data_IF_660541427563
#
_entry.id   IF_660541427563
#
_cell.length_a   1.000
_cell.length_b   1.000
_cell.length_c   1.000
_cell.angle_alpha   90.00
_cell.angle_beta   90.00
_cell.angle_gamma   90.00
#
_symmetry.space_group_name_H-M   'P 1'
#
loop_
_entity.id
_entity.type
_entity.pdbx_description
1 polymer ?
#
# COMPACT_ATOMS: atom_id res chain seq x y z
N UNK A 1 10.60 -19.95 0.05
CA UNK A 1 10.31 -18.75 0.75
C UNK A 1 11.07 -18.22 2.22
N UNK A 2 11.60 -17.29 2.11
CA UNK A 2 12.26 -16.68 3.23
C UNK A 2 11.64 -15.58 4.22
N UNK A 3 11.55 -16.08 5.38
CA UNK A 3 10.33 -15.14 6.29
C UNK A 3 11.34 -14.86 7.29
N UNK A 4 11.53 -13.52 7.53
CA UNK A 4 12.59 -12.98 8.49
C UNK A 4 11.75 -11.52 9.26
N UNK A 5 12.26 -12.60 10.94
CA UNK A 5 11.69 -11.15 11.64
C UNK A 5 12.97 -10.38 12.28
N UNK A 6 12.51 -9.04 12.24
CA UNK A 6 14.24 -8.15 12.11
C UNK A 6 14.11 -7.15 13.41
N UNK A 7 14.65 -7.03 14.18
CA UNK A 7 14.50 -5.84 15.31
C UNK A 7 16.18 -5.37 15.85
N UNK A 8 16.26 -4.70 15.62
CA UNK A 8 17.92 -3.44 15.56
C UNK A 8 18.63 -4.85 15.62
N UNK A 9 18.97 -5.26 16.31
CA UNK A 9 20.15 -6.75 16.65
C UNK A 9 19.73 -7.81 16.98
N UNK A 10 18.00 -7.93 16.77
CA UNK A 10 17.71 -9.40 16.68
C UNK A 10 17.20 -10.04 15.74
N UNK A 11 17.35 -11.16 15.49
CA UNK A 11 16.78 -11.51 13.99
C UNK A 11 16.24 -13.13 14.27
N UNK A 12 15.13 -13.92 13.33
CA UNK A 12 14.64 -14.55 13.41
C UNK A 12 14.23 -14.90 11.91
N UNK A 13 14.53 -16.14 11.34
CA UNK A 13 14.22 -16.87 9.79
C UNK A 13 13.83 -18.28 9.81
N UNK A 14 12.95 -18.58 8.91
CA UNK A 14 12.35 -19.91 8.49
C UNK A 14 11.83 -19.44 7.30
N UNK A 15 12.40 -20.96 7.03
CA UNK A 15 12.07 -20.77 5.44
C UNK A 15 10.50 -21.50 5.20
N UNK A 16 9.09 -21.08 4.22
CA UNK A 16 8.13 -21.65 4.49
C UNK A 16 7.94 -22.06 2.94
N UNK A 17 7.15 -22.75 2.74
CA UNK A 17 6.16 -23.30 1.33
C UNK A 17 5.03 -22.52 0.75
N UNK A 18 4.52 -21.90 1.81
CA UNK A 18 3.14 -20.96 1.67
C UNK A 18 3.22 -20.01 0.83
N UNK A 19 1.86 -19.74 0.25
CA UNK A 19 1.23 -18.40 -0.69
C UNK A 19 1.02 -17.47 0.91
N UNK A 20 2.50 -17.07 1.12
CA UNK A 20 2.14 -15.58 2.45
C UNK A 20 1.77 -14.25 2.11
N UNK A 21 1.77 -13.45 3.36
CA UNK A 21 1.17 -12.38 3.20
C UNK A 21 1.55 -11.36 4.36
N UNK A 22 1.09 -10.28 4.43
CA UNK A 22 1.38 -9.24 5.75
C UNK A 22 0.85 -7.97 5.80
N UNK A 23 0.22 -7.88 7.01
CA UNK A 23 -0.98 -6.69 7.17
C UNK A 23 0.25 -5.63 8.16
N UNK A 24 0.08 -4.73 7.72
CA UNK A 24 0.35 -3.01 7.95
C UNK A 24 -1.04 -2.40 8.28
N UNK A 25 -0.98 -1.73 9.67
CA UNK A 25 -1.98 -0.92 9.80
C UNK A 25 -1.46 0.44 10.77
N UNK A 26 -2.08 1.17 10.98
CA UNK A 26 -2.10 1.97 11.70
C UNK A 26 -3.26 3.10 12.11
N UNK A 27 -2.84 3.70 13.53
CA UNK A 27 -3.91 3.93 14.74
C UNK A 27 -4.94 4.57 14.30
N UNK A 28 -5.27 5.23 12.52
CA UNK A 28 -6.38 5.87 11.99
C UNK A 28 -7.24 5.17 11.39
N UNK A 29 -7.09 3.52 10.97
CA UNK A 29 -7.83 2.75 10.52
C UNK A 29 -7.35 2.32 8.95
N UNK A 30 -6.35 3.04 8.81
CA UNK A 30 -5.60 2.42 7.46
C UNK A 30 -4.97 1.03 7.63
N UNK A 31 -5.14 0.63 6.50
CA UNK A 31 -4.19 -0.73 6.67
C UNK A 31 -3.81 -0.90 5.12
N UNK A 32 -2.46 -1.86 5.07
CA UNK A 32 -2.25 -2.31 3.77
C UNK A 32 -2.38 -3.76 3.63
N UNK A 33 -2.51 -4.71 3.17
CA UNK A 33 -2.66 -6.03 3.00
C UNK A 33 -1.83 -6.83 1.62
N UNK A 34 -0.82 -7.04 1.49
CA UNK A 34 -0.37 -7.89 0.34
C UNK A 34 0.22 -9.31 0.51
N UNK A 35 0.19 -9.94 -0.53
CA UNK A 35 0.59 -11.14 -0.73
C UNK A 35 1.95 -11.42 -1.15
N UNK A 36 2.60 -12.79 -1.16
CA UNK A 36 3.71 -12.70 -1.59
C UNK A 36 4.03 -13.62 -3.53
N UNK A 37 2.43 -13.76 -4.07
CA UNK A 37 2.31 -14.40 -5.20
C UNK A 37 1.09 -12.90 -5.72
N UNK A 38 1.36 -11.78 -6.23
CA UNK A 38 0.13 -11.29 -6.97
C UNK A 38 -1.04 -10.87 -5.81
N UNK A 39 -2.10 -9.90 -6.52
CA UNK A 39 -3.33 -9.60 -5.72
C UNK A 39 -3.85 -11.22 -5.50
N UNK A 40 -4.21 -11.96 -4.89
CA UNK A 40 -4.85 -13.39 -5.08
C UNK A 40 -6.40 -12.82 -4.28
N UNK A 41 -6.80 -11.62 -3.70
CA UNK A 41 -8.24 -11.31 -3.05
C UNK A 41 -8.36 -10.12 -3.11
N UNK A 42 -9.70 -9.96 -3.42
CA UNK A 42 -10.57 -8.51 -3.77
C UNK A 42 -9.97 -7.59 -2.32
N UNK A 43 -10.03 -8.50 -1.62
CA UNK A 43 -9.69 -7.65 -0.28
C UNK A 43 -8.18 -7.44 0.19
N UNK A 44 -7.10 -7.98 -0.80
CA UNK A 44 -5.89 -7.24 -0.44
C UNK A 44 -5.92 -5.68 -1.25
N UNK A 45 -4.58 -5.20 -0.58
CA UNK A 45 -4.78 -3.85 -0.98
C UNK A 45 -3.89 -2.55 -0.05
N UNK A 46 -4.20 -1.76 -0.70
CA UNK A 46 -4.04 -0.44 0.51
C UNK A 46 -5.52 0.15 0.78
N UNK A 47 -6.28 0.33 1.91
CA UNK A 47 -7.45 0.74 2.70
C UNK A 47 -6.76 2.11 3.29
N UNK A 48 -7.75 2.81 3.30
CA UNK A 48 -7.80 4.23 4.02
C UNK A 48 -9.01 4.22 4.46
N UNK A 49 -9.30 4.84 5.71
CA UNK A 49 -10.01 4.90 6.97
C UNK A 49 -10.90 5.87 6.80
N UNK A 50 -12.51 6.61 6.20
CA UNK A 50 -12.54 7.57 6.26
C UNK A 50 -14.24 7.33 7.11
N UNK A 51 -14.45 8.07 8.01
CA UNK A 51 -15.85 8.17 8.38
C UNK A 51 -15.88 6.78 9.61
N UNK A 52 -14.88 6.07 9.59
CA UNK A 52 -14.80 4.49 10.12
C UNK A 52 -15.40 3.27 8.98
N UNK A 53 -15.49 3.75 7.31
CA UNK A 53 -15.77 3.29 6.48
C UNK A 53 -14.58 2.94 5.56
N UNK A 54 -13.78 1.75 5.88
CA UNK A 54 -12.45 1.65 4.72
C UNK A 54 -12.66 1.77 3.54
N UNK A 55 -11.63 2.64 2.52
CA UNK A 55 -11.57 2.11 1.39
C UNK A 55 -11.09 1.79 1.08
N UNK A 56 -10.87 0.59 -0.54
CA UNK A 56 -10.11 0.14 -1.01
C UNK A 56 -9.45 1.30 -1.74
N UNK A 57 -7.86 1.84 -2.15
CA UNK A 57 -7.51 2.59 -2.30
C UNK A 57 -6.54 2.38 -3.85
N UNK A 58 -5.69 1.56 -3.51
CA UNK A 58 -5.04 0.92 -3.90
C UNK A 58 -4.70 -0.50 -4.30
N UNK A 59 -5.22 -1.40 -5.40
CA UNK A 59 -5.48 -2.69 -5.84
C UNK A 59 -3.91 -3.36 -5.51
N UNK A 60 -2.76 -2.89 -6.40
CA UNK A 60 -1.28 -3.49 -6.09
C UNK A 60 -0.61 -2.15 -6.34
N UNK A 61 0.51 -2.87 -5.95
CA UNK A 61 1.62 -1.55 -6.46
C UNK A 61 2.90 -3.21 -6.82
N UNK A 62 2.81 -3.18 -8.05
CA UNK A 62 4.24 -3.68 -8.43
C UNK A 62 5.36 -3.36 -9.15
N UNK A 63 6.50 -3.86 -8.84
CA UNK A 63 7.59 -3.98 -9.99
C UNK A 63 7.39 -4.16 -11.17
N UNK A 64 7.71 -3.89 -11.93
CA UNK A 64 7.49 -4.24 -13.68
C UNK A 64 9.20 -4.77 -14.22
N UNK A 65 9.14 -6.06 -15.40
CA UNK A 65 10.33 -6.45 -16.08
C UNK A 65 10.66 -5.53 -17.19
N UNK A 66 11.63 -6.48 -17.62
CA UNK A 66 12.13 -5.49 -19.06
C UNK A 66 11.00 -5.49 -19.70
N UNK A 67 10.13 -6.87 -19.97
CA UNK A 67 8.59 -7.46 -20.68
C UNK A 67 7.93 -6.26 -20.52
N UNK A 68 7.17 -5.69 -19.62
CA UNK A 68 6.36 -5.42 -18.93
C UNK A 68 5.31 -6.13 -18.30
N UNK A 69 5.25 -6.59 -17.72
CA UNK A 69 5.31 -7.94 -16.78
C UNK A 69 5.41 -7.27 -15.46
N UNK A 70 4.35 -7.81 -14.70
CA UNK A 70 4.16 -7.71 -12.79
C UNK A 70 4.88 -8.68 -12.71
N UNK A 71 5.93 -8.38 -11.64
CA UNK A 71 6.54 -9.48 -10.81
C UNK A 71 5.76 -10.02 -10.01
N UNK A 72 5.79 -10.84 -9.89
CA UNK A 72 4.73 -11.13 -8.57
C UNK A 72 5.15 -12.54 -7.64
N UNK A 73 6.61 -12.80 -8.29
CA UNK A 73 7.38 -13.66 -7.09
C UNK A 73 8.12 -13.21 -6.21
N UNK A 74 8.16 -13.35 -4.90
CA UNK A 74 9.24 -13.26 -4.47
C UNK A 74 9.75 -14.07 -3.31
N UNK A 75 11.30 -13.91 -3.20
CA UNK A 75 12.04 -15.14 -2.47
C UNK A 75 11.98 -14.62 -0.93
N UNK A 76 11.91 -13.47 -0.34
CA UNK A 76 12.31 -13.27 0.67
C UNK A 76 10.96 -12.06 1.23
N UNK A 77 10.66 -12.11 2.96
CA UNK A 77 9.63 -11.47 3.22
C UNK A 77 10.60 -11.10 4.68
N UNK A 78 10.38 -9.86 4.94
CA UNK A 78 11.29 -8.92 6.21
C UNK A 78 10.14 -8.53 7.26
N UNK A 79 9.62 -8.91 7.81
CA UNK A 79 8.85 -7.65 8.98
C UNK A 79 9.64 -6.76 10.33
N UNK A 80 9.79 -5.51 10.11
CA UNK A 80 10.63 -4.71 10.86
C UNK A 80 9.61 -4.24 11.91
N UNK A 81 8.22 -4.51 11.57
CA UNK A 81 7.29 -4.08 12.81
C UNK A 81 6.56 -2.57 12.44
N UNK A 82 7.46 -1.91 11.89
CA UNK A 82 6.90 -0.52 11.46
C UNK A 82 7.26 -0.18 9.70
N UNK A 83 7.25 -1.71 8.71
CA UNK A 83 7.46 -1.80 7.76
C UNK A 83 7.50 -3.29 7.45
N UNK A 84 7.24 -3.99 5.90
CA UNK A 84 7.45 -4.91 5.10
C UNK A 84 8.60 -4.75 4.05
N UNK A 85 9.56 -5.36 4.13
CA UNK A 85 9.91 -5.64 2.81
C UNK A 85 10.05 -6.74 2.10
N UNK A 86 9.73 -6.47 0.90
CA UNK A 86 9.77 -8.50 -0.55
C UNK A 86 11.08 -8.05 -0.97
N UNK A 87 11.69 -8.99 -1.20
CA UNK A 87 13.14 -9.19 -2.41
C UNK A 87 11.73 -10.03 -3.62
N UNK A 88 12.56 -9.81 -4.90
CA UNK A 88 11.97 -10.34 -6.21
C UNK A 88 13.43 -10.06 -7.00
N UNK A 89 13.83 -11.11 -8.14
CA UNK A 89 14.35 -10.73 -8.76
C UNK A 89 15.10 -9.35 -9.50
N UNK A 90 14.29 -8.19 -9.24
CA UNK A 90 13.92 -6.83 -9.47
C UNK A 90 14.91 -6.45 -8.37
N UNK A 91 14.64 -6.30 -7.34
CA UNK A 91 15.23 -5.87 -6.20
C UNK A 91 14.46 -6.06 -4.76
N UNK A 92 14.54 -5.16 -3.53
CA UNK A 92 14.03 -5.10 -2.95
C UNK A 92 12.97 -3.96 -2.53
N UNK A 93 11.77 -4.30 -2.43
CA UNK A 93 10.58 -3.35 -2.27
C UNK A 93 10.68 -3.34 -0.61
N UNK A 94 10.08 -2.15 0.04
CA UNK A 94 9.72 -1.51 1.45
C UNK A 94 8.26 -0.75 1.70
N UNK A 95 7.64 -1.64 2.23
CA UNK A 95 6.11 -0.60 2.93
C UNK A 95 6.52 -0.44 4.00
N UNK A 96 5.84 0.99 4.18
CA UNK A 96 5.29 1.52 5.89
C UNK A 96 4.07 2.20 5.45
N UNK A 97 3.26 1.98 6.72
CA UNK A 97 2.10 3.20 7.02
C UNK A 97 2.79 3.87 8.37
N UNK A 98 2.87 5.52 7.69
CA UNK A 98 3.08 6.18 9.32
C UNK A 98 1.74 6.66 9.67
N UNK A 99 1.78 6.80 11.71
CA UNK A 99 0.89 6.02 12.20
C UNK A 99 -0.15 7.59 12.24
N UNK A 100 0.04 8.45 11.79
CA UNK A 100 -0.92 9.96 12.20
C UNK A 100 -1.51 10.02 10.37
N UNK A 101 -1.34 9.89 9.55
CA UNK A 101 -1.70 9.82 7.96
C UNK A 101 -2.56 8.88 7.41
N UNK A 102 -2.84 9.26 6.42
CA UNK A 102 -3.47 8.79 5.21
C UNK A 102 -2.95 8.23 4.41
N UNK A 103 -1.33 8.10 4.48
CA UNK A 103 -0.25 7.72 3.62
C UNK A 103 0.26 6.20 3.47
N UNK A 104 0.35 5.79 2.48
CA UNK A 104 1.38 4.74 2.02
C UNK A 104 2.59 4.77 1.61
N UNK A 105 3.91 4.68 2.27
CA UNK A 105 4.94 5.12 1.72
C UNK A 105 5.63 3.90 1.10
N UNK A 106 6.22 3.98 0.15
CA UNK A 106 6.77 2.60 -0.70
C UNK A 106 8.27 3.06 -1.56
N UNK A 107 9.25 2.19 -1.03
CA UNK A 107 10.37 2.18 -1.19
C UNK A 107 11.16 1.04 -2.03
N UNK A 108 11.96 1.59 -3.26
CA UNK A 108 12.52 0.29 -3.69
C UNK A 108 14.26 0.51 -3.67
N UNK A 109 14.84 -0.52 -3.31
CA UNK A 109 16.51 0.00 -3.47
C UNK A 109 17.12 0.69 -4.33
N UNK A 110 16.76 0.76 -5.80
CA UNK A 110 16.80 1.42 -6.93
C UNK A 110 15.82 1.45 -7.39
N UNK A 111 15.85 2.88 -8.86
CA UNK A 111 14.63 3.25 -9.57
C UNK A 111 14.47 2.24 -10.27
N UNK A 112 13.22 1.47 -9.61
CA UNK A 112 12.32 0.67 -10.55
C UNK A 112 11.51 1.29 -11.58
N UNK A 113 11.05 0.41 -12.58
CA UNK A 113 9.39 0.59 -13.04
C UNK A 113 8.44 -0.15 -12.09
N UNK A 114 7.59 0.51 -11.67
CA UNK A 114 6.29 0.69 -10.46
C UNK A 114 5.34 0.31 -11.60
N UNK A 115 4.36 -0.55 -11.70
CA UNK A 115 3.26 -0.40 -11.80
C UNK A 115 1.82 0.16 -10.72
N UNK A 116 0.99 0.79 -10.89
CA UNK A 116 -0.13 1.22 -9.59
C UNK A 116 -1.40 0.60 -10.22
N UNK A 117 -1.80 -0.15 -9.53
CA UNK A 117 -3.19 -0.66 -9.83
C UNK A 117 -4.36 0.18 -9.15
N UNK A 118 -5.29 1.01 -9.39
CA UNK A 118 -6.59 1.47 -8.32
C UNK A 118 -7.40 0.19 -8.02
N UNK A 119 -8.27 0.42 -7.33
CA UNK A 119 -9.86 0.15 -7.20
C UNK A 119 -10.39 0.37 -5.55
N UNK A 120 -10.51 1.82 -6.21
CA UNK A 120 -11.21 2.88 -5.10
C UNK A 120 -12.88 2.55 -5.49
N UNK A 121 -13.12 1.98 -3.55
CA UNK A 121 -14.12 1.74 -3.34
C UNK A 121 -14.42 1.58 -1.79
N UNK A 122 -15.37 1.65 -1.30
CA UNK A 122 -16.18 1.10 0.09
C UNK A 122 -15.09 -0.20 -0.19
N UNK A 123 -14.96 -1.08 1.19
CA UNK A 123 -14.52 -2.46 1.55
C UNK A 123 -15.16 -3.60 0.58
N UNK A 124 -16.62 -3.60 1.11
CA UNK A 124 -18.10 -4.38 0.57
C UNK A 124 -18.35 -3.93 -0.71
N UNK A 125 -18.35 -2.98 -1.29
CA UNK A 125 -18.74 -2.36 -2.61
C UNK A 125 -18.48 -3.09 -3.26
N UNK A 126 -19.40 -3.68 -4.65
CA UNK A 126 -19.15 -4.51 -5.61
C UNK A 126 -19.94 -4.28 -6.72
N UNK A 127 -20.06 -2.77 -6.51
CA UNK A 127 -20.41 -1.71 -8.17
C UNK A 127 -19.59 -1.78 -8.80
N UNK A 128 -19.24 -2.44 -9.99
CA UNK A 128 -18.48 -1.96 -11.22
C UNK A 128 -18.52 -0.77 -12.47
N UNK A 129 -19.80 -0.27 -12.69
CA UNK A 129 -20.03 1.05 -13.86
C UNK A 129 -20.36 2.07 -12.86
N UNK A 130 -19.69 3.22 -13.77
CA UNK A 130 -19.60 4.20 -13.19
C UNK A 130 -18.90 4.83 -12.56
N UNK A 131 -17.92 3.68 -12.60
CA UNK A 131 -16.34 4.40 -11.79
C UNK A 131 -15.29 5.20 -12.74
N UNK A 132 -15.10 6.64 -12.45
CA UNK A 132 -14.22 7.05 -13.44
C UNK A 132 -12.97 7.32 -12.46
N UNK A 133 -12.11 7.65 -13.75
CA UNK A 133 -10.67 7.92 -13.11
C UNK A 133 -9.80 8.86 -13.91
N UNK A 134 -9.51 10.14 -12.99
CA UNK A 134 -8.83 11.36 -13.89
C UNK A 134 -7.72 11.71 -13.21
N UNK A 135 -6.64 11.36 -14.29
CA UNK A 135 -4.74 11.42 -14.19
C UNK A 135 -4.64 13.12 -14.00
N UNK A 136 -3.75 13.92 -13.19
CA UNK A 136 -3.40 15.11 -13.98
C UNK A 136 -1.64 15.06 -12.85
N UNK A 137 -0.95 15.98 -13.19
CA UNK A 137 0.07 16.05 -12.71
C UNK A 137 -0.29 17.92 -12.21
N UNK A 138 0.47 18.28 -10.85
CA UNK A 138 0.41 19.54 -10.43
C UNK A 138 1.30 19.51 -9.32
N UNK A 139 2.43 20.51 -10.19
CA UNK A 139 3.50 21.46 -9.09
C UNK A 139 4.06 19.74 -8.44
N UNK A 140 4.50 18.96 -9.21
CA UNK A 140 5.16 17.89 -9.00
C UNK A 140 4.71 17.18 -8.22
N UNK A 141 3.42 16.65 -8.22
CA UNK A 141 2.55 15.46 -7.47
C UNK A 141 1.58 14.97 -8.75
N UNK A 142 1.70 13.46 -8.83
CA UNK A 142 0.50 13.01 -9.54
C UNK A 142 -1.06 13.22 -8.86
N UNK A 143 -1.85 13.46 -9.54
CA UNK A 143 -3.46 13.34 -8.59
C UNK A 143 -4.16 12.67 -9.35
N UNK A 144 -4.30 11.51 -8.40
CA UNK A 144 -5.44 10.77 -9.36
C UNK A 144 -7.08 11.04 -8.59
N UNK A 145 -7.92 11.44 -9.41
CA UNK A 145 -9.72 11.73 -8.74
C UNK A 145 -10.30 11.03 -9.20
N UNK A 146 -11.00 9.70 -8.27
CA UNK A 146 -11.87 9.09 -8.42
C UNK A 146 -13.44 9.50 -8.03
N UNK A 147 -14.25 9.24 -8.92
CA UNK A 147 -15.58 9.41 -8.38
C UNK A 147 -16.26 8.08 -8.94
N UNK A 148 -18.17 8.34 -8.61
CA UNK A 148 -18.64 7.00 -8.91
C UNK A 148 -20.13 7.75 -8.55
N UNK A 149 -21.01 7.97 -9.91
CA UNK A 149 -22.56 7.82 -9.49
C UNK A 149 -23.11 9.24 -8.53
N UNK A 150 -21.36 9.82 -8.91
CA UNK A 150 -22.48 11.35 -8.06
C UNK A 150 -21.65 11.54 -6.43
N UNK A 151 -21.44 10.39 -5.98
CA UNK A 151 -20.41 10.31 -4.46
C UNK A 151 -19.38 11.11 -5.04
N UNK A 152 -19.01 11.45 -3.59
CA UNK A 152 -17.77 12.62 -3.06
C UNK A 152 -16.52 11.91 -3.88
N UNK A 153 -15.67 12.91 -4.36
CA UNK A 153 -14.55 12.70 -5.65
C UNK A 153 -13.91 12.02 -4.43
N UNK A 154 -13.07 10.93 -4.41
CA UNK A 154 -11.69 10.49 -3.58
C UNK A 154 -10.49 10.91 -4.43
N UNK A 155 -9.67 11.54 -4.01
CA UNK A 155 -8.44 11.84 -4.35
C UNK A 155 -6.92 11.61 -4.10
N UNK A 156 -6.35 10.36 -4.60
CA UNK A 156 -5.02 10.09 -4.11
C UNK A 156 -3.78 10.41 -4.98
N UNK A 157 -3.21 11.25 -4.06
CA UNK A 157 -1.76 11.94 -4.61
C UNK A 157 -0.64 10.87 -4.33
N UNK A 158 0.26 11.30 -5.04
CA UNK A 158 1.06 10.47 -5.11
C UNK A 158 2.80 11.32 -5.75
N UNK A 159 3.44 11.56 -4.70
CA UNK A 159 4.69 12.21 -4.84
C UNK A 159 5.88 11.24 -4.77
N UNK A 160 6.94 11.45 -5.70
CA UNK A 160 7.86 10.63 -5.91
C UNK A 160 9.31 11.10 -6.26
N UNK A 161 10.26 10.61 -6.20
CA UNK A 161 11.37 10.83 -6.70
C UNK A 161 11.95 10.39 -8.34
N UNK A 162 11.07 9.68 -9.08
CA UNK A 162 11.38 9.45 -10.27
C UNK A 162 10.65 10.73 -11.31
N UNK A 163 9.80 11.18 -10.96
CA UNK A 163 9.27 12.47 -12.12
C UNK A 163 9.14 13.53 -11.31
N UNK A 164 9.23 15.07 -11.90
CA UNK A 164 8.51 15.88 -11.68
C UNK A 164 10.08 17.03 -11.88
N UNK A 165 10.44 17.82 -13.04
CA UNK A 165 10.91 19.21 -13.02
C UNK A 165 9.31 19.98 -13.61
N UNK A 166 8.66 21.32 -13.10
CA UNK A 166 8.19 21.82 -13.10
C UNK A 166 7.49 22.11 -14.51
N UNK A 167 8.04 21.16 -15.72
CA UNK A 167 7.41 22.01 -17.09
C UNK A 167 6.05 21.00 -17.56
N UNK A 168 4.96 21.91 -17.35
CA UNK A 168 3.84 21.98 -17.76
C UNK A 168 4.01 21.05 -19.79
N UNK A 169 5.04 21.81 -20.30
CA UNK A 169 4.93 21.07 -21.44
C UNK A 169 5.37 20.16 -21.92
N UNK A 170 5.73 19.44 -21.65
CA UNK A 170 6.13 17.92 -22.29
C UNK A 170 5.06 16.90 -22.05
N UNK A 171 4.46 16.35 -22.93
CA UNK A 171 3.42 15.26 -22.96
C UNK A 171 4.22 13.90 -22.39
N UNK A 172 2.94 13.09 -21.76
CA UNK A 172 3.54 12.02 -21.03
C UNK A 172 4.59 11.54 -21.05
N UNK A 173 5.70 11.18 -22.38
CA UNK A 173 6.86 9.92 -22.68
C UNK A 173 8.22 11.66 -22.35
N UNK A 174 8.69 11.26 -21.46
CA UNK A 174 9.86 12.09 -20.67
C UNK A 174 9.66 12.93 -19.22
N UNK A 175 8.36 12.73 -18.64
CA UNK A 175 7.97 12.75 -16.89
C UNK A 175 8.52 11.98 -16.26
N UNK A 176 9.51 10.54 -16.54
CA UNK A 176 9.54 9.55 -15.69
C UNK A 176 8.33 8.68 -15.02
N UNK A 177 6.55 9.18 -15.68
CA UNK A 177 5.66 8.13 -15.84
C UNK A 177 5.38 7.94 -17.00
N UNK A 178 4.38 7.08 -17.17
CA UNK A 178 3.78 6.63 -18.53
C UNK A 178 2.02 6.44 -17.88
N UNK A 179 0.93 6.93 -18.59
CA UNK A 179 -0.39 6.73 -18.55
C UNK A 179 -1.01 5.80 -18.72
N UNK A 180 -1.25 4.15 -18.17
CA UNK A 180 -1.85 3.43 -18.80
C UNK A 180 -3.88 3.50 -18.90
N UNK A 181 -4.47 3.97 -18.28
CA UNK A 181 -5.52 3.85 -18.28
C UNK A 181 -6.25 3.11 -18.70
N UNK A 182 -6.29 2.23 -18.35
CA UNK A 182 -6.76 0.95 -18.87
C UNK A 182 -7.49 0.05 -17.75
N UNK A 183 -8.94 -0.71 -18.29
CA UNK A 183 -9.25 -1.73 -17.09
C UNK A 183 -8.94 -3.39 -17.68
N UNK A 184 -8.30 -3.36 -16.85
CA UNK A 184 -7.84 -5.21 -16.51
C UNK A 184 -8.63 -5.85 -16.04
N UNK A 185 -8.93 -7.66 -16.14
CA UNK A 185 -9.72 -7.72 -14.98
C UNK A 185 -8.73 -8.70 -14.41
N UNK A 186 -9.10 -8.78 -12.86
CA UNK A 186 -8.10 -9.72 -11.97
C UNK A 186 -9.06 -10.98 -11.53
N UNK A 187 -8.15 -11.88 -11.74
CA UNK A 187 -8.81 -12.94 -10.95
C UNK A 187 -8.10 -13.32 -9.41
N UNK A 188 -9.45 -13.75 -8.40
CA UNK A 188 -8.50 -13.72 -7.21
C UNK A 188 -8.94 -15.50 -6.72
N UNK A 189 -8.15 -16.08 -6.88
CA UNK A 189 -7.53 -17.25 -6.91
C UNK A 189 -7.96 -17.92 -5.19
N UNK A 190 -7.65 -16.48 -4.53
CA UNK A 190 -8.02 -17.16 -2.89
C UNK A 190 -9.50 -17.09 -2.43
N UNK A 191 -9.99 -16.14 -3.48
CA UNK A 191 -11.70 -16.03 -3.00
C UNK A 191 -12.11 -16.93 -3.44
N UNK A 192 -11.90 -17.70 -4.74
CA UNK A 192 -12.53 -18.98 -5.23
C UNK A 192 -12.08 -19.80 -4.44
N UNK A 193 -11.10 -20.32 -4.22
CA UNK A 193 -10.58 -21.41 -3.11
C UNK A 193 -11.75 -21.66 -1.61
N UNK A 194 -12.03 -20.53 -1.57
CA UNK A 194 -12.95 -20.00 -0.42
C UNK A 194 -14.66 -19.91 -1.00
N UNK A 195 -14.90 -19.97 -2.35
CA UNK A 195 -15.84 -19.60 -2.27
C UNK A 195 -16.47 -18.53 -1.91
N UNK A 196 -16.05 -16.79 -2.13
CA UNK A 196 -16.39 -15.86 -1.90
C UNK A 196 -16.19 -14.59 -2.94
N UNK A 197 -17.55 -15.48 -3.87
CA UNK A 197 -17.82 -14.50 -5.16
C UNK A 197 -17.60 -12.87 -4.90
N UNK A 198 -17.53 -11.85 -5.88
CA UNK A 198 -16.94 -12.43 -7.04
C UNK A 198 -15.36 -12.98 -6.99
N UNK A 199 -15.20 -13.15 -7.94
CA UNK A 199 -13.68 -14.50 -8.02
C UNK A 199 -13.09 -13.63 -8.82
N UNK A 200 -13.86 -12.42 -9.85
CA UNK A 200 -12.66 -11.94 -10.61
C UNK A 200 -13.24 -10.15 -10.79
N UNK A 201 -12.85 -9.03 -11.19
CA UNK A 201 -13.02 -8.07 -11.19
C UNK A 201 -12.29 -6.81 -11.80
N UNK A 202 -12.97 -5.96 -12.83
CA UNK A 202 -12.39 -5.06 -13.32
C UNK A 202 -11.63 -4.21 -12.45
N UNK A 203 -10.32 -3.64 -12.64
CA UNK A 203 -9.38 -3.13 -11.88
C UNK A 203 -8.90 -2.13 -12.69
N UNK A 204 -8.42 -0.82 -12.37
CA UNK A 204 -7.65 0.46 -13.42
C UNK A 204 -6.70 0.18 -13.15
N UNK A 205 -5.63 -0.12 -13.92
CA UNK A 205 -3.93 -0.05 -14.65
C UNK A 205 -4.05 1.89 -14.77
N UNK A 206 -3.46 2.66 -13.66
CA UNK A 206 -3.26 3.84 -13.64
C UNK A 206 -1.84 4.05 -14.51
N UNK A 207 -1.08 4.16 -14.22
CA UNK A 207 0.49 4.54 -14.05
C UNK A 207 1.51 3.39 -14.31
N UNK A 208 2.64 3.78 -14.84
CA UNK A 208 3.95 3.18 -14.52
C UNK A 208 4.58 4.47 -13.91
N UNK A 209 5.56 4.12 -13.15
CA UNK A 209 6.50 5.26 -12.90
C UNK A 209 7.82 4.44 -12.44
N UNK A 210 8.79 5.35 -12.96
CA UNK A 210 9.69 5.09 -12.50
C UNK A 210 10.52 6.12 -11.17
N UNK A 211 10.90 5.37 -9.93
CA UNK A 211 11.15 5.88 -9.19
C UNK A 211 11.52 4.90 -8.10
N UNK A 212 12.39 5.26 -7.17
CA UNK A 212 13.10 4.42 -5.94
C UNK A 212 12.17 5.13 -4.55
N UNK A 213 11.06 6.15 -4.70
CA UNK A 213 10.56 6.41 -3.36
C UNK A 213 9.64 7.07 -4.09
N UNK A 214 8.05 6.16 -3.27
CA UNK A 214 6.96 6.81 -3.55
C UNK A 214 5.83 7.26 -2.37
N UNK A 215 5.32 7.90 -2.25
CA UNK A 215 4.66 8.30 -1.42
C UNK A 215 2.99 8.82 -1.90
N UNK A 216 1.87 7.81 -1.14
CA UNK A 216 0.43 7.61 -1.76
C UNK A 216 0.00 8.21 -0.72
N UNK A 217 -1.08 9.52 -0.84
CA UNK A 217 -2.07 9.96 0.26
C UNK A 217 -3.25 9.97 -0.32
N UNK A 218 -4.68 9.53 0.54
CA UNK A 218 -5.71 9.49 -0.06
C UNK A 218 -6.71 10.46 1.15
N UNK A 219 -7.61 11.17 -0.06
CA UNK A 219 -8.62 11.98 0.71
C UNK A 219 -9.86 12.45 0.21
N UNK A 220 -10.84 12.61 0.88
CA UNK A 220 -11.93 13.32 0.07
C UNK A 220 -11.75 15.17 0.07
N UNK A 221 -10.66 15.39 -0.29
CA UNK A 221 -10.46 16.25 -0.47
C UNK A 221 -8.97 17.04 -1.17
N UNK A 222 -8.92 17.31 -2.69
CA UNK A 222 -7.69 17.20 -3.36
C UNK A 222 -6.38 17.99 -2.61
N UNK A 223 -6.78 18.84 -1.71
CA UNK A 223 -5.62 19.93 -1.03
C UNK A 223 -5.27 19.08 -0.05
N UNK A 224 -5.86 18.22 1.35
CA UNK A 224 -5.51 17.26 1.77
C UNK A 224 -5.12 16.18 1.55
N UNK A 225 -4.83 15.47 0.42
CA UNK A 225 -4.15 14.70 -0.05
C UNK A 225 -2.50 15.01 0.11
N UNK A 226 -2.28 15.87 -1.37
CA UNK A 226 -1.99 16.71 -2.11
C UNK A 226 -0.46 17.41 -0.71
N UNK A 227 -1.32 17.92 0.37
CA UNK A 227 -0.22 18.74 1.58
C UNK A 227 0.29 17.23 1.97
N UNK A 228 -0.17 16.32 2.11
CA UNK A 228 -0.50 15.31 3.01
C UNK A 228 0.96 14.29 2.66
N UNK A 229 0.48 13.96 1.48
CA UNK A 229 1.76 13.35 0.17
C UNK A 229 3.07 13.66 -0.18
N UNK A 230 3.00 15.34 0.01
CA UNK A 230 4.04 16.02 0.16
C UNK A 230 4.77 16.19 1.55
N UNK A 231 4.04 16.32 2.95
CA UNK A 231 4.72 16.02 3.64
C UNK A 231 5.19 14.97 3.96
N UNK A 232 4.84 13.85 4.14
CA UNK A 232 5.35 12.37 4.53
C UNK A 232 5.91 12.24 3.37
N UNK A 233 6.47 12.96 1.70
CA UNK A 233 7.53 12.29 1.64
C UNK A 233 8.81 13.17 1.59
N UNK A 234 8.74 14.25 2.41
CA UNK A 234 9.79 15.34 2.51
C UNK A 234 10.59 14.56 4.29
N UNK A 235 9.70 14.31 5.05
CA UNK A 235 9.71 13.86 6.53
C UNK A 235 9.30 12.50 6.46
N UNK A 236 9.01 11.55 5.89
CA UNK A 236 9.28 10.37 5.72
C UNK A 236 10.13 9.20 6.31
N UNK A 237 11.35 9.88 6.89
CA UNK A 237 12.95 9.14 7.62
C UNK A 237 12.01 9.67 9.35
N UNK A 238 11.40 10.88 9.53
CA UNK A 238 10.95 11.20 10.49
C UNK A 238 9.79 10.34 11.40
N UNK A 239 8.67 9.86 9.95
CA UNK A 239 7.70 9.15 9.97
C UNK A 239 7.99 7.86 10.28
N UNK A 240 8.95 7.54 9.99
CA UNK A 240 9.65 6.23 10.36
C UNK A 240 10.15 6.47 11.74
N UNK A 241 11.20 7.46 11.97
CA UNK A 241 11.69 7.23 13.57
C UNK A 241 10.60 7.03 14.52
N UNK A 242 9.34 7.91 14.47
CA UNK A 242 8.41 7.93 15.40
C UNK A 242 7.59 6.58 15.49
N UNK A 243 7.49 6.02 14.52
CA UNK A 243 6.63 4.75 14.44
C UNK A 243 7.41 3.60 14.85
N UNK A 244 8.97 3.47 14.84
CA UNK A 244 9.91 3.05 15.40
C UNK A 244 9.99 3.11 16.81
N UNK A 245 9.98 4.24 17.30
CA UNK A 245 9.87 5.09 18.77
C UNK A 245 8.79 4.48 19.74
N UNK A 246 7.57 3.64 19.51
CA UNK A 246 6.62 3.44 20.35
C UNK A 246 6.93 2.52 21.32
N UNK A 247 8.16 3.06 21.91
CA UNK A 247 8.17 1.88 23.60
C UNK A 247 8.68 0.56 23.75
N UNK A 248 9.26 0.30 22.60
CA UNK A 248 9.11 -1.57 22.31
C UNK A 248 10.79 -1.43 22.08
N UNK A 249 11.30 -2.46 23.39
CA UNK A 249 12.90 -3.08 23.34
C UNK A 249 12.81 -4.15 23.14
N UNK A 250 14.49 -4.66 21.97
CA UNK A 250 14.73 -5.55 21.85
C UNK A 250 13.90 -6.69 22.07
N UNK A 251 13.41 -7.82 21.76
CA UNK A 251 13.54 -9.15 22.32
C UNK A 251 15.04 -9.53 22.51
N UNK A 252 15.21 -10.17 23.52
CA UNK A 252 16.55 -11.06 23.72
C UNK A 252 16.07 -12.61 23.66
N UNK A 253 15.02 -13.23 23.39
CA UNK A 253 14.99 -14.71 23.09
C UNK A 253 13.77 -14.94 21.75
N UNK A 254 13.81 -16.16 21.28
CA UNK A 254 12.73 -16.08 20.91
C UNK A 254 11.26 -16.42 20.99
N UNK A 255 11.01 -16.57 22.75
CA UNK A 255 9.96 -16.18 23.34
C UNK A 255 9.20 -14.77 23.47
N UNK A 256 10.59 -13.92 23.67
CA UNK A 256 10.19 -12.67 24.00
C UNK A 256 9.94 -11.93 22.67
N UNK A 257 10.93 -12.53 21.59
CA UNK A 257 9.93 -12.05 19.81
C UNK A 257 8.44 -12.39 19.86
N UNK A 258 8.30 -13.79 20.32
CA UNK A 258 7.16 -14.10 19.82
C UNK A 258 6.14 -13.42 20.56
N UNK A 259 5.92 -13.19 22.32
CA UNK A 259 4.88 -12.20 22.81
C UNK A 259 5.00 -11.08 22.23
N UNK A 260 6.28 -10.39 21.87
CA UNK A 260 6.21 -9.07 21.00
C UNK A 260 5.31 -8.81 20.26
N UNK A 261 6.15 -9.66 19.05
CA UNK A 261 5.38 -9.78 17.73
C UNK A 261 3.61 -9.98 18.30
N UNK A 262 3.00 -10.96 18.55
CA UNK A 262 1.73 -10.64 19.11
C UNK A 262 1.14 -9.68 19.79
N UNK A 263 1.62 -8.71 20.50
CA UNK A 263 1.43 -7.66 21.24
C UNK A 263 1.51 -6.21 19.94
N UNK A 264 2.58 -6.79 19.39
CA UNK A 264 2.31 -5.59 17.95
C UNK A 264 1.15 -5.65 17.01
N UNK A 265 0.70 -6.96 16.37
CA UNK A 265 -0.28 -7.56 16.04
C UNK A 265 -1.59 -7.13 16.43
N UNK A 266 -1.36 -7.23 17.90
CA UNK A 266 -2.96 -7.05 18.72
C UNK A 266 -2.89 -5.74 18.46
N UNK A 267 -2.22 -4.68 18.87
CA UNK A 267 -1.74 -3.00 19.07
C UNK A 267 -2.30 -2.45 16.88
N UNK A 268 -1.77 -3.51 16.48
CA UNK A 268 -2.38 -2.95 15.16
C UNK A 268 -3.59 -3.01 14.88
N UNK A 269 -4.45 -3.61 15.67
CA UNK A 269 -6.22 -4.00 15.28
C UNK A 269 -6.40 -2.52 16.06
N UNK A 270 -6.15 -2.29 17.16
CA UNK A 270 -6.78 -0.62 17.16
C UNK A 270 -6.40 0.36 16.77
N UNK A 271 -7.69 1.07 16.52
CA UNK A 271 -8.02 2.15 16.09
C UNK A 271 -8.66 3.45 16.98
N UNK A 272 -7.74 4.62 16.75
CA UNK A 272 -7.99 5.91 17.39
C UNK A 272 -9.49 6.38 16.83
N UNK A 273 -10.42 7.00 17.09
CA UNK A 273 -11.29 7.72 17.05
C UNK A 273 -12.10 8.76 17.47
N UNK A 274 -11.38 9.87 17.71
CA UNK A 274 -12.54 11.31 17.98
C UNK A 274 -12.17 11.11 19.38
N UNK A 275 -10.94 11.07 19.64
CA UNK A 275 -10.07 10.29 21.20
C UNK A 275 -10.14 8.90 22.13
N UNK A 276 -11.32 8.13 21.25
CA UNK A 276 -12.07 6.97 21.66
C UNK A 276 -11.08 5.63 21.17
N UNK A 277 -10.21 4.73 21.96
CA UNK A 277 -10.04 3.48 21.19
C UNK A 277 -10.85 2.79 21.32
N UNK A 278 -10.82 1.65 20.15
CA UNK A 278 -11.84 0.48 19.72
C UNK A 278 -10.94 -0.39 19.31
N UNK A 279 -11.01 -1.65 18.77
CA UNK A 279 -10.43 -3.11 18.51
C UNK A 279 -10.85 -2.66 16.81
N UNK A 280 -10.63 -2.96 15.66
CA UNK A 280 -11.35 -3.43 14.66
C UNK A 280 -11.75 -4.46 13.84
N UNK A 281 -13.06 -4.67 14.28
CA UNK A 281 -13.61 -5.52 13.67
C UNK A 281 -13.68 -5.60 12.32
N UNK A 282 -13.68 -6.95 11.49
CA UNK A 282 -14.54 -6.46 10.04
C UNK A 282 -13.27 -6.27 9.09
N UNK A 283 -11.50 -6.88 9.66
CA UNK A 283 -10.91 -6.79 8.85
C UNK A 283 -10.70 -8.09 8.02
N UNK A 284 -10.65 -8.07 6.18
CA UNK A 284 -10.44 -9.72 5.69
C UNK A 284 -9.52 -10.55 6.80
N UNK A 285 -10.26 -11.76 7.36
CA UNK A 285 -9.60 -12.25 8.66
C UNK A 285 -9.02 -13.82 8.32
N UNK A 286 -8.91 -13.59 6.47
CA UNK A 286 -8.18 -15.00 6.12
C UNK A 286 -6.93 -14.98 5.31
#
# INVERSE_FOLDING_TARGET
MKIIHSFENFKIEKEADNKLGFLLTNPLGDFLWFGTAGPASRFQGWFVSSEAKPYRIIENIALVDATGAEISAFSEIENNLFGVSRKSVAGRETFFLPRNCHSLVYKTDSKNKVRLTLDVKEIYESKELGRNYEIGLEKGVLIVKFNQDNEPAVYVAIKSDGACPNDQTIRSVGRGFEEKKEWILRKYDYDKERNSPPFEKWVYRAIDLNASKMVFAAAFGKEAAVNEAKEVFENSAQYKAETRRAGLKPPKSEQEAAYFLAQNSLTGLVAIRDGLGGVRAGLPWF
#
